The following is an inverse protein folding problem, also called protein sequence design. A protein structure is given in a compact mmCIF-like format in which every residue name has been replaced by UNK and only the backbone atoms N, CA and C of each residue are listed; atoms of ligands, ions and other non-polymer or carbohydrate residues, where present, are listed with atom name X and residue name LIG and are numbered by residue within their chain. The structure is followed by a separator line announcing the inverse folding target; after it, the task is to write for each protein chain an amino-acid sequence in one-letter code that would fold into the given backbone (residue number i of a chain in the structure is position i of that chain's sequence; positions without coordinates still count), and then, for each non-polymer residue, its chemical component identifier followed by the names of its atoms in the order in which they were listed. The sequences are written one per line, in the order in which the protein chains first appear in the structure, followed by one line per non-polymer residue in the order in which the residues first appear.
data_IF_814588371005
#
_entry.id   IF_814588371005
#
_cell.length_a   1.000
_cell.length_b   1.000
_cell.length_c   1.000
_cell.angle_alpha   90.00
_cell.angle_beta   90.00
_cell.angle_gamma   90.00
#
_symmetry.space_group_name_H-M   'P 1'
#
loop_
_entity.id
_entity.type
_entity.pdbx_description
1 polymer ?
#
# COMPACT_ATOMS: atom_id res chain seq x y z
N UNK A 1 2.45 12.37 -17.84
CA UNK A 1 2.42 11.16 -17.55
C UNK A 1 2.66 11.12 -16.48
N UNK A 2 1.63 10.27 -15.89
CA UNK A 2 1.11 9.98 -14.61
C UNK A 2 0.21 11.03 -14.14
N UNK A 3 -1.04 11.29 -14.82
CA UNK A 3 -1.95 12.13 -14.59
C UNK A 3 -2.86 12.00 -13.86
N UNK A 4 -3.35 13.25 -12.77
CA UNK A 4 -4.24 13.25 -11.75
C UNK A 4 -5.28 12.24 -11.77
N UNK A 5 -5.86 11.68 -10.82
CA UNK A 5 -6.73 10.75 -10.61
C UNK A 5 -7.77 11.50 -10.95
N UNK A 6 -8.87 10.74 -12.17
CA UNK A 6 -10.10 11.17 -12.16
C UNK A 6 -11.14 11.01 -12.09
N UNK A 7 -11.13 9.74 -12.42
CA UNK A 7 -11.93 8.39 -12.51
C UNK A 7 -12.66 8.41 -11.07
N UNK A 8 -12.15 8.41 -9.88
CA UNK A 8 -12.65 8.34 -8.76
C UNK A 8 -13.27 9.43 -8.45
N UNK A 9 -12.64 10.87 -8.59
CA UNK A 9 -13.02 12.26 -7.95
C UNK A 9 -13.02 13.15 -9.30
N UNK A 10 -14.27 14.03 -9.22
CA UNK A 10 -14.20 14.88 -10.28
C UNK A 10 -14.03 14.77 -11.98
N UNK A 11 -15.13 13.97 -12.60
CA UNK A 11 -14.85 14.57 -14.06
C UNK A 11 -14.44 15.92 -14.40
N UNK A 12 -14.87 16.98 -13.43
CA UNK A 12 -14.66 17.83 -14.16
C UNK A 12 -13.47 18.59 -14.62
N UNK A 13 -12.44 18.18 -14.02
CA UNK A 13 -11.23 18.17 -14.16
C UNK A 13 -10.21 17.50 -15.46
N UNK A 14 -10.97 16.46 -15.75
CA UNK A 14 -10.67 15.90 -16.77
C UNK A 14 -10.68 17.26 -18.08
N UNK A 15 -11.51 17.78 -18.05
CA UNK A 15 -11.92 19.07 -18.90
C UNK A 15 -10.70 19.71 -18.90
N UNK A 16 -10.41 20.29 -17.80
CA UNK A 16 -8.82 21.36 -17.99
C UNK A 16 -7.69 20.78 -18.58
N UNK A 17 -7.22 19.22 -17.99
CA UNK A 17 -6.85 18.50 -18.60
C UNK A 17 -6.34 18.59 -19.88
N UNK A 18 -7.40 18.32 -20.76
CA UNK A 18 -7.70 17.87 -22.02
C UNK A 18 -7.26 19.73 -22.83
N UNK A 19 -7.80 20.38 -22.15
CA UNK A 19 -7.54 22.09 -22.62
C UNK A 19 -5.50 22.21 -22.54
N UNK A 20 -5.49 21.87 -21.20
CA UNK A 20 -3.86 22.69 -21.05
C UNK A 20 -2.97 21.37 -21.59
N UNK A 21 -3.27 20.18 -22.10
CA UNK A 21 -2.39 18.61 -22.32
C UNK A 21 -2.84 18.27 -23.61
N UNK A 22 -1.77 18.17 -24.47
CA UNK A 22 -1.91 17.76 -25.52
C UNK A 22 -1.87 16.41 -25.72
N UNK A 23 -1.23 15.71 -24.97
CA UNK A 23 -1.70 14.38 -25.15
C UNK A 23 -0.98 13.69 -23.78
N UNK A 24 -2.01 12.73 -22.95
CA UNK A 24 -1.91 12.00 -21.90
C UNK A 24 -1.33 10.38 -21.48
N UNK A 25 -0.44 10.18 -21.22
CA UNK A 25 0.38 9.27 -21.06
C UNK A 25 0.02 8.21 -19.96
N UNK A 26 -1.39 7.66 -19.47
CA UNK A 26 -1.84 6.99 -18.72
C UNK A 26 -1.44 5.58 -18.07
N UNK A 27 -0.90 5.20 -17.01
CA UNK A 27 -0.28 4.41 -16.51
C UNK A 27 -1.24 3.19 -15.96
N UNK A 28 -2.73 3.40 -15.83
CA UNK A 28 -3.65 2.48 -15.55
C UNK A 28 -5.04 2.34 -17.06
N UNK A 29 -5.27 1.39 -17.05
CA UNK A 29 -6.12 1.16 -18.30
C UNK A 29 -7.50 2.24 -17.82
N UNK A 30 -8.15 2.16 -16.84
CA UNK A 30 -9.26 2.97 -16.75
C UNK A 30 -9.57 4.23 -16.67
N UNK A 31 -8.38 4.44 -16.13
CA UNK A 31 -7.72 6.26 -16.41
C UNK A 31 -7.76 6.58 -17.80
N UNK A 32 -7.03 5.79 -18.75
CA UNK A 32 -7.05 6.00 -19.93
C UNK A 32 -8.33 5.98 -20.32
N UNK A 33 -9.53 5.56 -19.92
CA UNK A 33 -10.78 5.36 -20.37
C UNK A 33 -11.42 6.73 -20.41
N UNK A 34 -11.30 7.22 -18.66
CA UNK A 34 -12.02 7.84 -18.40
C UNK A 34 -11.14 9.33 -18.66
N UNK A 35 -10.20 9.51 -19.57
CA UNK A 35 -9.69 10.56 -20.42
C UNK A 35 -10.88 10.13 -21.71
N UNK A 36 -10.36 9.33 -22.36
CA UNK A 36 -10.44 9.72 -23.74
C UNK A 36 -12.10 10.06 -23.34
N UNK A 37 -12.80 9.37 -22.80
CA UNK A 37 -14.16 9.85 -22.77
C UNK A 37 -14.57 11.46 -22.69
N UNK A 38 -13.50 11.91 -21.79
CA UNK A 38 -13.53 13.17 -21.86
C UNK A 38 -12.84 14.30 -22.77
N UNK A 39 -12.65 13.77 -23.67
CA UNK A 39 -12.02 13.90 -25.11
C UNK A 39 -10.11 14.17 -25.64
N UNK A 40 -9.77 13.74 -24.43
CA UNK A 40 -8.22 13.79 -24.18
C UNK A 40 -7.40 12.71 -25.32
N UNK A 41 -6.65 13.11 -25.96
CA UNK A 41 -5.50 12.29 -26.37
C UNK A 41 -4.74 11.72 -25.57
N UNK A 42 -4.96 9.82 -25.58
CA UNK A 42 -4.29 9.66 -24.67
C UNK A 42 -3.91 8.21 -24.91
N UNK A 43 -2.56 7.76 -24.81
CA UNK A 43 -1.87 6.45 -24.41
C UNK A 43 -2.01 5.75 -23.06
N UNK A 44 -1.81 4.32 -23.06
CA UNK A 44 -1.88 3.86 -22.00
C UNK A 44 -0.56 3.11 -22.38
N UNK A 45 0.22 3.54 -21.18
CA UNK A 45 1.30 3.24 -21.34
C UNK A 45 2.04 1.97 -20.45
N UNK A 46 1.26 1.27 -19.51
CA UNK A 46 1.62 0.90 -18.66
C UNK A 46 1.98 1.30 -17.28
N UNK A 47 1.93 0.56 -15.89
CA UNK A 47 2.48 0.97 -14.73
C UNK A 47 4.28 0.59 -14.61
N UNK A 48 5.02 1.77 -14.50
CA UNK A 48 6.28 1.67 -14.15
C UNK A 48 7.16 0.74 -13.20
N UNK A 49 5.73 0.52 -11.94
CA UNK A 49 5.71 -0.45 -11.12
C UNK A 49 5.81 -2.12 -11.37
N UNK A 50 5.76 -2.50 -12.61
CA UNK A 50 5.55 -3.68 -13.75
C UNK A 50 7.32 -4.01 -13.91
N UNK A 51 8.51 -2.71 -14.28
CA UNK A 51 9.49 -3.29 -14.58
C UNK A 51 10.59 -3.16 -13.37
N UNK A 52 9.97 -2.18 -12.14
CA UNK A 52 10.47 -2.04 -11.19
C UNK A 52 10.44 -2.79 -9.93
N UNK A 53 9.45 -3.39 -9.57
CA UNK A 53 8.92 -3.85 -8.51
C UNK A 53 9.65 -5.50 -8.73
N UNK A 54 10.98 -5.57 -8.05
CA UNK A 54 11.52 -6.75 -7.47
C UNK A 54 13.01 -6.68 -7.13
N UNK A 55 12.74 -8.04 -6.09
CA UNK A 55 13.56 -8.49 -5.19
C UNK A 55 15.34 -8.83 -6.16
N UNK A 56 16.31 -7.85 -5.34
CA UNK A 56 17.66 -7.86 -5.59
C UNK A 56 18.34 -8.66 -4.79
N UNK A 57 17.74 -9.21 -3.38
CA UNK A 57 18.26 -10.35 -3.17
C UNK A 57 17.78 -11.69 -3.36
N UNK A 58 18.88 -12.65 -2.83
CA UNK A 58 18.24 -13.97 -2.39
C UNK A 58 17.57 -14.21 -1.86
N UNK A 59 16.39 -15.14 -1.17
CA UNK A 59 15.54 -15.51 -0.19
C UNK A 59 16.54 -15.46 0.87
N UNK A 60 17.53 -16.38 0.73
CA UNK A 60 18.32 -16.18 2.07
C UNK A 60 19.35 -15.57 2.24
N UNK A 61 19.98 -14.66 1.16
CA UNK A 61 20.53 -13.07 1.83
C UNK A 61 19.79 -12.37 2.77
N UNK A 62 18.25 -12.24 2.00
CA UNK A 62 17.53 -11.40 2.40
C UNK A 62 17.14 -11.62 4.00
N UNK A 63 16.72 -12.78 3.90
CA UNK A 63 16.68 -13.70 5.53
C UNK A 63 17.73 -12.96 6.49
N UNK A 64 18.92 -13.28 6.31
CA UNK A 64 20.35 -13.03 6.71
C UNK A 64 20.27 -11.76 6.89
N UNK A 65 20.16 -10.59 5.98
CA UNK A 65 20.17 -9.49 6.09
C UNK A 65 18.86 -8.35 7.35
N UNK A 66 17.89 -9.25 7.04
CA UNK A 66 16.86 -8.57 8.05
C UNK A 66 16.47 -9.34 8.98
N UNK A 67 17.64 -9.92 9.85
CA UNK A 67 17.36 -10.84 11.00
C UNK A 67 16.07 -11.82 10.90
N UNK A 68 15.49 -12.76 9.48
CA UNK A 68 14.79 -12.94 9.59
C UNK A 68 14.61 -14.78 10.43
N UNK A 69 13.10 -14.81 10.84
CA UNK A 69 13.53 -16.02 11.77
C UNK A 69 12.54 -17.03 10.73
N UNK A 70 13.22 -18.08 10.94
CA UNK A 70 12.70 -19.22 10.12
C UNK A 70 11.68 -20.01 10.26
N UNK A 71 11.00 -20.26 11.33
CA UNK A 71 10.51 -20.83 12.15
C UNK A 71 9.00 -19.97 12.38
N UNK A 72 9.18 -18.76 12.63
CA UNK A 72 8.01 -17.78 12.93
C UNK A 72 7.70 -17.26 11.39
N UNK A 73 6.11 -16.77 11.44
CA UNK A 73 5.26 -16.31 10.39
C UNK A 73 5.91 -15.26 10.22
N UNK A 74 6.31 -14.41 9.19
CA UNK A 74 6.85 -13.15 9.01
C UNK A 74 5.91 -11.93 8.25
N UNK A 75 5.58 -11.02 9.42
CA UNK A 75 4.41 -10.27 8.84
C UNK A 75 4.93 -8.77 8.31
N UNK A 76 4.76 -8.28 7.60
CA UNK A 76 4.99 -7.03 7.19
C UNK A 76 4.12 -5.77 7.35
N UNK A 77 4.18 -5.04 8.06
CA UNK A 77 3.36 -3.97 8.47
C UNK A 77 3.66 -2.56 7.75
N UNK A 78 3.12 -2.50 7.08
CA UNK A 78 2.80 -1.05 5.94
C UNK A 78 2.02 -0.21 6.52
N UNK A 79 2.12 0.34 7.81
CA UNK A 79 1.33 1.82 7.99
C UNK A 79 0.85 2.89 6.99
N UNK A 80 1.67 3.12 5.98
CA UNK A 80 1.88 4.29 5.31
C UNK A 80 3.15 5.11 5.19
N UNK A 81 3.38 6.30 4.42
CA UNK A 81 4.67 6.80 4.09
C UNK A 81 4.29 8.63 4.60
N UNK A 82 3.18 8.37 5.49
CA UNK A 82 2.59 9.92 5.60
C UNK A 82 2.72 9.85 7.40
N UNK A 83 3.16 10.97 7.88
CA UNK A 83 3.12 10.91 9.27
C UNK A 83 1.36 10.85 10.19
N UNK A 84 0.56 11.23 9.96
CA UNK A 84 -0.83 11.25 9.98
C UNK A 84 -1.63 9.78 9.31
N UNK A 85 -1.34 8.92 8.52
CA UNK A 85 -1.29 7.42 8.02
C UNK A 85 -0.99 6.72 9.33
N UNK A 86 0.07 6.96 9.58
CA UNK A 86 1.10 6.33 10.55
C UNK A 86 0.40 6.23 12.37
N UNK A 87 0.21 7.80 12.22
CA UNK A 87 -0.36 8.02 13.66
C UNK A 87 -2.01 7.20 13.46
N UNK A 88 -2.64 7.32 12.77
CA UNK A 88 -4.24 6.32 12.71
C UNK A 88 -3.64 5.15 12.48
N UNK A 89 -3.05 4.18 11.59
CA UNK A 89 -2.96 3.13 11.83
C UNK A 89 -1.97 2.07 12.23
N UNK A 90 -1.14 3.01 12.66
CA UNK A 90 -0.32 1.93 13.40
C UNK A 90 -0.48 1.61 14.55
N UNK A 91 -1.42 2.22 15.64
CA UNK A 91 -1.84 1.44 16.62
C UNK A 91 -2.49 0.23 16.93
N UNK A 92 -3.76 0.10 15.61
CA UNK A 92 -4.57 -0.51 14.51
C UNK A 92 -3.83 -2.22 14.62
N UNK A 93 -2.47 -1.51 14.19
CA UNK A 93 -1.77 -3.08 13.51
C UNK A 93 -1.13 -3.56 14.50
N UNK A 94 -0.66 -2.61 15.46
CA UNK A 94 0.42 -3.09 16.86
C UNK A 94 -0.49 -4.18 16.99
N UNK A 95 -2.15 -3.80 17.38
CA UNK A 95 -3.17 -4.52 17.80
C UNK A 95 -3.61 -5.54 17.40
N UNK A 96 -3.65 -5.59 16.45
CA UNK A 96 -3.57 -7.10 15.46
C UNK A 96 -2.41 -7.67 15.61
N UNK A 97 -1.25 -7.45 15.42
CA UNK A 97 -0.27 -8.48 15.69
C UNK A 97 0.08 -8.95 17.18
N UNK A 98 -0.42 -8.38 18.01
CA UNK A 98 -0.76 -8.61 19.38
C UNK A 98 -1.57 -10.05 19.73
N UNK A 99 -2.91 -9.67 18.93
CA UNK A 99 -3.68 -11.05 18.43
C UNK A 99 -3.33 -12.25 17.88
N UNK A 100 -2.48 -12.12 16.54
CA UNK A 100 -1.96 -12.53 15.68
C UNK A 100 -0.92 -13.58 17.04
N UNK A 101 -0.25 -12.74 17.76
CA UNK A 101 1.18 -13.43 18.65
C UNK A 101 0.23 -14.71 19.20
N UNK A 102 -0.90 -14.41 19.91
CA UNK A 102 -1.67 -15.07 20.60
C UNK A 102 -1.65 -16.45 19.89
N UNK A 103 -2.13 -16.55 18.76
CA UNK A 103 -2.53 -17.61 17.96
C UNK A 103 -1.40 -18.60 17.01
N UNK A 104 -0.24 -17.86 17.04
CA UNK A 104 0.70 -18.26 16.33
C UNK A 104 2.48 -17.67 16.73
N UNK A 105 3.06 -18.41 16.28
CA UNK A 105 5.07 -17.48 16.46
C UNK A 105 4.74 -16.54 15.29
N UNK A 106 5.22 -15.21 15.48
CA UNK A 106 5.19 -14.44 14.35
C UNK A 106 6.90 -13.31 14.48
N UNK A 107 7.11 -12.98 13.85
CA UNK A 107 8.05 -11.86 13.69
C UNK A 107 7.54 -10.87 12.84
N UNK A 108 7.40 -9.80 13.02
CA UNK A 108 6.96 -8.45 12.32
C UNK A 108 7.90 -7.19 12.14
N UNK A 109 7.55 -7.52 10.63
CA UNK A 109 8.36 -6.22 10.20
C UNK A 109 8.02 -4.84 9.88
N UNK A 110 8.27 -3.89 10.05
CA UNK A 110 7.92 -2.87 10.03
C UNK A 110 8.64 -1.28 9.42
N UNK A 111 8.71 -1.46 8.06
CA UNK A 111 9.53 -0.37 6.92
C UNK A 111 9.49 0.88 7.47
N UNK A 112 9.77 1.76 7.82
CA UNK A 112 10.12 3.16 7.99
C UNK A 112 10.20 3.78 6.78
N UNK A 113 9.51 4.32 6.07
CA UNK A 113 9.33 5.49 5.18
C UNK A 113 10.32 6.37 5.50
N UNK A 114 10.94 7.15 4.28
CA UNK A 114 12.26 8.27 4.24
C UNK A 114 11.78 9.20 4.90
N UNK A 115 10.34 9.47 4.93
CA UNK A 115 9.80 10.77 5.56
C UNK A 115 9.65 10.57 6.85
N UNK A 116 9.13 9.63 7.79
CA UNK A 116 9.08 9.50 8.91
C UNK A 116 10.37 9.36 9.53
N UNK A 117 10.08 9.59 10.63
CA UNK A 117 11.84 10.06 11.48
C UNK A 117 11.94 8.22 12.50
N UNK A 118 12.85 8.11 13.34
CA UNK A 118 12.69 6.91 13.76
C UNK A 118 12.53 7.08 15.07
N UNK A 119 12.50 8.45 16.14
CA UNK A 119 11.98 8.59 16.92
C UNK A 119 10.37 8.59 17.07
N UNK A 120 9.51 8.84 15.72
CA UNK A 120 8.20 8.92 16.01
C UNK A 120 8.59 7.24 16.15
N UNK A 121 8.37 6.48 15.59
CA UNK A 121 8.27 5.03 15.40
C UNK A 121 8.38 4.43 16.54
N UNK A 122 9.49 4.87 17.18
CA UNK A 122 9.87 4.18 18.27
C UNK A 122 8.81 4.41 19.39
N UNK A 123 8.34 5.91 19.64
CA UNK A 123 7.17 6.10 20.58
C UNK A 123 6.12 5.34 20.23
N UNK A 124 5.60 5.21 19.35
CA UNK A 124 4.86 3.94 19.23
C UNK A 124 5.09 2.65 19.89
N UNK A 125 6.51 2.45 19.48
CA UNK A 125 7.09 0.86 19.73
C UNK A 125 6.96 0.72 21.26
N UNK A 126 7.26 2.03 21.98
CA UNK A 126 7.49 1.76 23.56
C UNK A 126 6.05 1.47 24.16
N UNK A 127 4.90 1.95 23.64
CA UNK A 127 3.98 1.79 24.05
C UNK A 127 2.84 0.26 23.50
N UNK A 128 4.00 -0.61 22.86
CA UNK A 128 3.18 -1.83 22.27
C UNK A 128 3.60 -2.86 22.73
N UNK A 129 2.91 -4.12 23.16
CA UNK A 129 3.04 -5.41 23.86
C UNK A 129 4.64 -5.62 24.00
N UNK A 130 5.13 -6.51 25.19
CA UNK A 130 6.33 -6.54 25.17
C UNK A 130 7.06 -7.78 24.17
N UNK A 131 5.40 -8.96 24.21
CA UNK A 131 5.52 -10.02 22.93
C UNK A 131 5.83 -9.88 22.03
N UNK A 132 5.75 -8.50 21.24
CA UNK A 132 5.88 -8.47 20.05
C UNK A 132 7.06 -8.81 19.62
N UNK A 133 7.31 -9.37 18.67
CA UNK A 133 9.20 -9.23 18.26
C UNK A 133 8.84 -8.29 16.63
N UNK A 134 9.15 -7.35 16.81
CA UNK A 134 9.17 -6.19 16.09
C UNK A 134 10.61 -6.05 15.51
N UNK A 135 11.10 -6.00 14.07
CA UNK A 135 12.12 -5.36 13.70
C UNK A 135 11.73 -4.13 12.79
N UNK A 136 12.28 -2.70 13.05
CA UNK A 136 12.06 -1.85 12.30
C UNK A 136 13.33 -1.64 11.17
N UNK A 137 12.95 -1.71 9.94
CA UNK A 137 13.52 -1.71 8.80
C UNK A 137 13.82 -0.27 8.09
N UNK A 138 14.81 -0.54 7.25
CA UNK A 138 14.55 1.45 5.81
C UNK A 138 15.12 0.57 4.79
N UNK A 139 14.65 1.36 3.71
CA UNK A 139 15.16 0.20 2.45
C UNK A 139 15.28 -0.48 2.21
N UNK A 140 14.87 -1.41 1.16
CA UNK A 140 15.35 -2.41 0.09
C UNK A 140 13.58 -3.45 0.48
N UNK A 141 12.85 -2.62 0.31
CA UNK A 141 11.30 -3.16 0.47
C UNK A 141 10.60 -3.95 -0.02
N UNK A 142 11.44 -4.77 -1.53
CA UNK A 142 11.37 -5.78 -2.35
C UNK A 142 11.76 -7.05 -1.47
N UNK A 143 13.29 -6.64 -1.43
CA UNK A 143 13.85 -7.61 -0.56
C UNK A 143 13.47 -8.00 0.67
N UNK A 144 12.62 -6.97 1.90
CA UNK A 144 11.78 -7.32 2.80
C UNK A 144 10.70 -8.46 2.38
N UNK A 145 9.90 -7.91 1.31
CA UNK A 145 8.54 -8.34 0.46
C UNK A 145 8.91 -9.74 0.90
N UNK A 146 10.11 -10.08 -0.32
CA UNK A 146 10.36 -11.37 -0.33
C UNK A 146 10.23 -12.57 0.96
N UNK A 147 10.41 -12.38 1.96
CA UNK A 147 10.84 -13.18 3.10
C UNK A 147 9.89 -12.89 4.09
N UNK A 148 8.68 -12.17 3.99
CA UNK A 148 7.44 -11.87 4.58
C UNK A 148 6.27 -13.25 4.18
N UNK A 149 5.65 -13.76 5.36
CA UNK A 149 4.36 -14.27 4.26
C UNK A 149 3.32 -13.93 4.30
N UNK A 150 2.81 -12.57 4.78
CA UNK A 150 1.89 -12.21 4.50
C UNK A 150 2.04 -10.52 4.94
N UNK A 151 0.96 -9.60 4.68
CA UNK A 151 1.57 -7.95 4.71
C UNK A 151 -0.12 -7.45 5.42
N UNK A 152 0.01 -6.79 6.26
CA UNK A 152 -0.78 -6.06 6.63
C UNK A 152 -0.62 -4.42 5.96
N UNK A 153 -1.37 -3.51 5.09
CA UNK A 153 -0.78 -2.28 4.25
C UNK A 153 -1.57 -1.59 4.43
N UNK A 154 -1.45 -0.35 4.37
CA UNK A 154 -2.65 0.83 4.46
C UNK A 154 -2.89 1.35 2.65
N UNK A 155 -4.02 1.38 2.21
CA UNK A 155 -4.58 1.50 1.03
C UNK A 155 -3.22 3.04 0.46
N UNK A 156 -3.08 2.33 -0.89
CA UNK A 156 -2.08 3.42 -1.48
C UNK A 156 -1.03 2.47 -3.09
N UNK A 157 -0.38 3.05 -3.57
CA UNK A 157 0.98 2.04 -4.08
C UNK A 157 1.27 0.87 -3.51
N UNK A 158 1.69 0.87 -2.38
CA UNK A 158 1.75 -0.30 -1.35
C UNK A 158 1.49 -1.46 -1.55
N UNK A 159 -0.06 -1.63 -1.76
CA UNK A 159 -0.64 -2.71 -2.17
C UNK A 159 -0.90 -3.24 -3.94
N UNK A 160 -0.44 -2.72 -5.24
CA UNK A 160 0.11 -2.92 -6.10
C UNK A 160 1.18 -3.33 -6.07
N UNK A 161 2.41 -2.85 -5.20
CA UNK A 161 3.92 -3.67 -4.93
C UNK A 161 3.18 -4.64 -4.65
N UNK A 162 2.58 -5.28 -3.54
CA UNK A 162 2.82 -6.08 -2.63
C UNK A 162 2.68 -7.30 -3.91
N UNK A 163 0.96 -6.91 -4.43
CA UNK A 163 0.49 -7.79 -5.27
C UNK A 163 1.50 -8.21 -6.64
N UNK A 164 2.73 -7.34 -7.51
CA UNK A 164 3.42 -7.72 -8.14
C UNK A 164 4.86 -8.13 -7.47
N UNK A 165 4.64 -8.36 -5.88
CA UNK A 165 5.90 -9.02 -4.84
C UNK A 165 4.74 -10.72 -5.17
N UNK A 166 3.47 -10.77 -5.13
CA UNK A 166 2.46 -11.94 -5.13
C UNK A 166 2.57 -12.18 -3.28
N UNK A 167 2.85 -11.13 -2.33
CA UNK A 167 2.62 -11.27 -1.20
C UNK A 167 1.29 -10.96 -0.48
N UNK A 168 0.93 -11.64 -0.34
CA UNK A 168 -0.63 -11.95 0.19
C UNK A 168 -0.33 -10.92 1.09
N UNK A 169 -1.94 -9.70 1.25
CA UNK A 169 -2.15 -8.64 1.49
C UNK A 169 -3.43 -8.47 2.67
N UNK A 170 -3.91 -7.74 3.15
CA UNK A 170 -4.67 -7.35 3.89
C UNK A 170 -4.89 -5.74 3.68
N UNK A 171 -5.36 -5.01 2.93
CA UNK A 171 -5.51 -3.84 3.25
C UNK A 171 -6.48 -2.94 4.28
N UNK A 172 -5.78 -2.27 4.90
CA UNK A 172 -5.90 -1.22 5.64
C UNK A 172 -6.31 -0.14 5.85
N UNK A 173 -7.35 0.61 6.24
CA UNK A 173 -7.85 2.05 6.04
C UNK A 173 -8.68 2.62 7.03
N UNK A 174 -8.55 3.73 7.34
CA UNK A 174 -9.35 4.49 8.09
C UNK A 174 -9.62 5.90 7.08
N UNK A 175 -11.55 5.82 7.77
CA UNK A 175 -11.83 7.12 7.00
C UNK A 175 -12.33 8.17 8.47
N UNK A 176 -12.31 9.43 8.42
CA UNK A 176 -13.02 9.91 9.02
C UNK A 176 -14.22 10.27 9.02
N UNK A 177 -15.55 10.29 9.55
CA UNK A 177 -16.82 9.62 9.54
C UNK A 177 -17.35 10.33 8.73
N UNK A 178 -17.09 11.88 8.54
CA UNK A 178 -17.33 12.98 7.73
C UNK A 178 -17.14 12.56 6.36
N UNK A 179 -15.78 12.11 6.17
CA UNK A 179 -15.15 11.62 4.94
C UNK A 179 -15.67 9.96 4.34
N UNK A 180 -15.86 9.67 5.23
CA UNK A 180 -16.83 7.80 5.07
C UNK A 180 -18.11 8.14 4.40
N UNK A 181 -18.87 9.70 5.40
CA UNK A 181 -20.54 9.89 4.64
C UNK A 181 -19.74 10.58 3.55
N UNK A 182 -19.42 11.13 2.94
CA UNK A 182 -18.84 12.13 1.69
C UNK A 182 -18.96 11.06 0.43
N UNK A 183 -17.68 9.74 0.91
CA UNK A 183 -17.05 9.07 -0.02
C UNK A 183 -18.26 8.31 -0.07
N UNK A 184 -19.01 7.64 0.55
CA UNK A 184 -20.21 6.76 -0.01
C UNK A 184 -21.22 7.14 -0.88
N UNK A 185 -21.70 8.70 -1.01
CA UNK A 185 -22.04 9.19 -2.10
C UNK A 185 -21.16 9.86 -3.25
N UNK A 186 -20.17 10.15 -3.09
CA UNK A 186 -19.66 10.66 -3.78
C UNK A 186 -18.41 10.02 -5.06
N UNK A 187 -18.31 8.71 -4.17
CA UNK A 187 -17.39 7.92 -4.91
C UNK A 187 -17.88 6.75 -5.61
N UNK A 188 -17.91 6.34 -6.95
CA UNK A 188 -18.61 5.46 -7.33
C UNK A 188 -17.30 4.04 -7.83
N UNK A 189 -16.45 3.90 -6.68
CA UNK A 189 -15.49 3.11 -6.86
C UNK A 189 -15.91 2.05 -5.78
N UNK A 190 -16.19 0.02 -5.92
CA UNK A 190 -16.39 -1.04 -5.53
C UNK A 190 -15.34 -0.86 -4.70
N UNK A 191 -13.83 -0.98 -4.73
CA UNK A 191 -12.78 -1.30 -4.49
C UNK A 191 -12.22 -0.08 -3.57
N UNK A 192 -11.29 0.02 -3.01
CA UNK A 192 -10.22 0.96 -2.50
C UNK A 192 -8.87 0.87 -2.64
N UNK A 193 -7.99 -0.67 -2.82
CA UNK A 193 -7.64 -1.13 -3.19
C UNK A 193 -6.81 -1.55 -5.09
N UNK A 194 -5.99 -0.68 -5.23
CA UNK A 194 -5.78 -0.81 -6.43
C UNK A 194 -5.82 -1.74 -7.34
N UNK A 195 -4.85 -3.17 -6.29
CA UNK A 195 -5.30 -4.86 -7.13
C UNK A 195 -6.27 -5.38 -7.59
N UNK A 196 -7.46 -4.80 -6.63
CA UNK A 196 -9.13 -5.15 -6.91
C UNK A 196 -9.41 -4.12 -7.73
N UNK A 197 -9.37 -2.75 -7.79
CA UNK A 197 -9.96 -2.09 -9.27
C UNK A 197 -9.29 -2.46 -10.24
N UNK A 198 -8.19 -3.06 -10.45
CA UNK A 198 -7.77 -3.26 -11.95
C UNK A 198 -7.62 -4.61 -12.41
N UNK A 199 -8.53 -5.66 -11.44
CA UNK A 199 -8.95 -6.67 -11.89
C UNK A 199 -11.03 -7.13 -11.65
N UNK A 200 -11.06 -5.91 -11.18
CA UNK A 200 -12.79 -5.79 -10.67
C UNK A 200 -12.90 -7.03 -9.94
N UNK A 201 -12.50 -7.39 -8.99
CA UNK A 201 -12.59 -8.25 -8.16
C UNK A 201 -11.90 -8.20 -6.80
N UNK A 202 -12.49 -8.55 -5.42
CA UNK A 202 -11.45 -9.02 -4.42
C UNK A 202 -10.51 -9.67 -4.63
N UNK A 203 -9.22 -9.70 -4.60
CA UNK A 203 -8.18 -10.15 -4.09
C UNK A 203 -7.17 -10.15 -3.13
N UNK A 204 -7.60 -8.78 -3.05
CA UNK A 204 -6.92 -8.50 -1.43
C UNK A 204 -8.05 -7.95 -0.40
N UNK A 205 -8.26 -8.52 0.27
CA UNK A 205 -9.20 -7.92 1.63
C UNK A 205 -9.10 -7.06 2.46
N UNK A 206 -10.02 -6.08 2.16
CA UNK A 206 -10.54 -4.99 2.18
C UNK A 206 -11.09 -4.37 3.88
N UNK A 207 -10.18 -3.54 4.91
CA UNK A 207 -11.11 -3.78 6.47
C UNK A 207 -10.67 -2.21 6.45
#
# INVERSE_FOLDING_TARGET
YIAPTIWAWHKGRAKNIVRDVEHVASIFPFEAEAYREAGARVTFVGHPLADTVKASMSYEEAMMFFGGDRVKKRILLMPGSRKNEVEELLPAMLKAADILTEKCECQFFLPRAGTISSEFIQDFLKNASPRLDIIVTAGRIYDLMRICTACIASSGTATLETALMGLPTVLVYRLSAITWFLAKHLVRVEYAGLPNILLHKEVTPEL
#
